data_IF_291441921248
#
_entry.id   IF_291441921248
#
_cell.length_a   1.000
_cell.length_b   1.000
_cell.length_c   1.000
_cell.angle_alpha   90.00
_cell.angle_beta   90.00
_cell.angle_gamma   90.00
#
_symmetry.space_group_name_H-M   'P 1'
#
loop_
_entity.id
_entity.type
_entity.pdbx_description
1 polymer ?
#
# COMPACT_ATOMS: atom_id res chain seq x y z
N UNK A 1 -8.59 40.24 34.31
CA UNK A 1 -8.31 38.81 35.03
C UNK A 1 -9.10 38.09 33.82
N UNK A 2 -9.42 38.46 32.66
CA UNK A 2 -10.40 37.72 31.52
C UNK A 2 -9.08 36.80 30.50
N UNK A 3 -8.27 37.40 30.62
CA UNK A 3 -7.84 36.59 29.69
C UNK A 3 -6.27 35.62 29.84
N UNK A 4 -7.00 34.55 31.12
CA UNK A 4 -5.90 33.87 31.41
C UNK A 4 -6.54 32.32 31.49
N UNK A 5 -8.33 32.63 31.02
CA UNK A 5 -9.02 32.01 30.60
C UNK A 5 -9.03 30.75 29.44
N UNK A 6 -8.09 31.65 28.14
CA UNK A 6 -7.64 31.73 27.25
C UNK A 6 -6.61 30.27 26.50
N UNK A 7 -6.10 29.81 27.67
CA UNK A 7 -5.14 29.21 27.94
C UNK A 7 -5.61 27.62 27.96
N UNK A 8 -6.68 27.66 28.60
CA UNK A 8 -7.36 25.88 28.47
C UNK A 8 -7.91 25.76 27.63
N UNK A 9 -7.86 26.60 26.22
CA UNK A 9 -8.88 25.44 25.30
C UNK A 9 -7.34 25.10 24.53
N UNK A 10 -6.10 25.03 24.56
CA UNK A 10 -5.25 24.90 23.43
C UNK A 10 -4.91 23.80 23.13
N UNK A 11 -5.41 22.41 24.09
CA UNK A 11 -4.87 21.10 23.52
C UNK A 11 -5.96 20.47 22.81
N UNK A 12 -7.41 20.61 22.63
CA UNK A 12 -8.30 19.71 21.70
C UNK A 12 -8.36 20.47 20.52
N UNK A 13 -7.85 21.90 20.17
CA UNK A 13 -7.69 22.54 19.15
C UNK A 13 -6.65 22.27 18.61
N UNK A 14 -5.16 21.99 19.02
CA UNK A 14 -3.89 21.61 18.62
C UNK A 14 -4.44 20.10 17.96
N UNK A 15 -5.05 18.89 18.74
CA UNK A 15 -5.60 17.94 18.47
C UNK A 15 -6.12 17.68 17.20
N UNK A 16 -7.16 18.47 16.82
CA UNK A 16 -8.13 18.09 16.12
C UNK A 16 -7.58 18.42 14.25
N UNK A 17 -6.55 20.08 14.66
CA UNK A 17 -5.79 20.17 13.42
C UNK A 17 -5.23 19.04 13.61
N UNK A 18 -4.21 18.26 14.20
CA UNK A 18 -3.46 16.98 13.53
C UNK A 18 -4.24 16.32 13.22
N UNK A 19 -5.61 15.95 13.71
CA UNK A 19 -6.50 14.95 13.04
C UNK A 19 -6.83 15.44 11.38
N UNK A 20 -7.75 16.64 11.47
CA UNK A 20 -7.76 17.72 9.76
C UNK A 20 -6.44 16.67 8.81
N UNK A 21 -4.79 17.23 9.75
CA UNK A 21 -3.62 17.37 9.07
C UNK A 21 -3.48 15.78 8.46
N UNK A 22 -3.77 14.83 9.52
CA UNK A 22 -3.10 13.30 9.15
C UNK A 22 -4.82 13.08 7.48
N UNK A 23 -6.02 13.52 7.83
CA UNK A 23 -6.65 13.33 6.87
C UNK A 23 -6.28 13.91 5.67
N UNK A 24 -5.84 15.22 5.48
CA UNK A 24 -5.50 15.22 4.10
C UNK A 24 -4.03 14.58 3.94
N UNK A 25 -3.06 13.88 4.38
CA UNK A 25 -2.61 12.99 4.40
C UNK A 25 -2.79 12.09 3.69
N UNK A 26 -3.15 11.21 4.36
CA UNK A 26 -4.10 10.50 3.34
C UNK A 26 -4.69 10.41 2.30
N UNK A 27 -5.34 11.70 2.30
CA UNK A 27 -5.67 12.05 0.70
C UNK A 27 -4.58 12.41 -0.50
N UNK A 28 -3.90 12.82 0.41
CA UNK A 28 -2.54 12.97 -0.66
C UNK A 28 -2.00 14.33 -0.59
N UNK A 29 -2.60 15.13 -0.01
CA UNK A 29 -2.60 16.70 0.54
C UNK A 29 -1.73 17.17 1.10
N UNK A 30 -0.39 16.91 0.32
CA UNK A 30 1.04 16.57 1.94
C UNK A 30 1.13 18.31 1.90
N UNK A 31 1.05 19.05 1.04
CA UNK A 31 1.29 20.67 1.40
C UNK A 31 0.49 20.95 2.23
N UNK A 32 -0.84 20.98 1.84
CA UNK A 32 -1.78 21.11 2.82
C UNK A 32 -1.92 20.62 4.58
N UNK A 33 -1.34 18.95 4.49
CA UNK A 33 -1.42 17.99 5.93
C UNK A 33 -0.05 18.73 6.32
N UNK A 34 1.18 19.45 5.42
CA UNK A 34 2.27 20.14 6.35
C UNK A 34 2.33 21.55 7.06
N UNK A 35 1.60 22.39 6.02
CA UNK A 35 0.59 23.54 6.50
C UNK A 35 -0.07 23.65 7.86
N UNK A 36 -1.24 22.57 7.75
CA UNK A 36 -1.45 22.41 9.16
C UNK A 36 -0.83 21.86 10.32
N UNK A 37 0.27 20.70 9.74
CA UNK A 37 1.11 20.51 11.18
C UNK A 37 2.11 21.59 11.74
N UNK A 38 2.48 22.15 11.02
CA UNK A 38 3.18 23.53 11.41
C UNK A 38 2.34 24.75 12.63
N UNK A 39 0.89 24.73 11.92
CA UNK A 39 0.58 25.43 12.65
C UNK A 39 -0.42 24.68 14.21
N UNK A 40 0.44 23.82 14.33
CA UNK A 40 -0.53 22.76 15.10
C UNK A 40 0.10 22.43 16.75
N UNK A 41 -0.06 23.28 17.79
CA UNK A 41 0.56 22.98 18.86
C UNK A 41 0.08 21.77 19.40
N UNK A 42 0.75 20.99 19.14
CA UNK A 42 0.08 19.73 19.35
C UNK A 42 1.41 19.02 19.17
N UNK A 43 1.30 17.65 20.40
CA UNK A 43 2.57 16.76 20.11
C UNK A 43 2.67 16.12 18.95
N UNK A 44 1.66 15.34 18.56
CA UNK A 44 0.62 14.25 17.22
C UNK A 44 1.90 15.26 16.05
N UNK A 45 1.82 17.03 16.00
CA UNK A 45 2.16 17.24 15.20
C UNK A 45 3.77 16.54 14.59
N UNK A 46 4.72 16.09 15.91
CA UNK A 46 5.76 15.21 15.04
C UNK A 46 5.44 14.05 14.79
N UNK A 47 4.98 13.44 15.10
CA UNK A 47 4.32 12.02 14.02
C UNK A 47 3.97 12.36 13.01
N UNK A 48 2.96 13.70 12.66
CA UNK A 48 2.20 13.75 11.12
C UNK A 48 3.71 14.26 10.28
N UNK A 49 4.48 15.48 10.74
CA UNK A 49 5.42 15.62 10.32
C UNK A 49 6.57 14.75 9.96
N UNK A 50 6.78 13.50 10.32
CA UNK A 50 7.66 12.40 10.08
C UNK A 50 6.69 11.58 9.22
N UNK A 51 5.53 11.29 9.55
CA UNK A 51 4.67 10.60 8.08
C UNK A 51 4.71 11.14 6.95
N UNK A 52 4.79 12.56 6.09
CA UNK A 52 4.85 13.37 5.59
C UNK A 52 6.04 13.45 4.49
N UNK A 53 7.46 12.98 6.04
CA UNK A 53 8.86 13.18 5.50
C UNK A 53 9.01 11.71 5.08
N UNK A 54 8.43 10.74 5.30
CA UNK A 54 8.75 9.33 5.05
C UNK A 54 7.93 9.64 3.81
N UNK A 55 6.54 9.79 3.26
CA UNK A 55 5.98 9.40 2.57
C UNK A 55 6.68 10.27 1.28
N UNK A 56 7.55 11.17 1.32
CA UNK A 56 7.96 11.98 0.48
C UNK A 56 9.06 11.03 -0.06
N UNK A 57 9.74 10.06 0.60
CA UNK A 57 10.95 9.36 0.79
C UNK A 57 12.06 9.92 1.66
N UNK A 58 12.23 11.46 2.06
CA UNK A 58 12.80 11.76 3.02
C UNK A 58 12.80 11.50 4.80
N UNK A 59 13.49 10.08 4.25
CA UNK A 59 13.61 9.45 5.54
C UNK A 59 14.75 9.80 6.84
N UNK A 60 15.48 10.79 6.61
CA UNK A 60 16.17 10.89 7.23
C UNK A 60 16.17 11.68 8.43
N UNK A 61 14.79 12.52 8.76
CA UNK A 61 14.43 13.27 9.89
C UNK A 61 13.42 12.86 10.54
N UNK A 62 13.06 11.69 10.34
CA UNK A 62 12.01 10.68 10.59
C UNK A 62 12.48 10.17 12.15
N UNK A 63 13.41 9.67 12.37
CA UNK A 63 14.48 9.00 14.19
C UNK A 63 13.93 9.92 14.77
N UNK A 64 14.36 10.94 14.54
CA UNK A 64 14.77 12.52 15.62
C UNK A 64 13.32 12.78 15.51
N UNK A 65 11.95 12.84 14.76
CA UNK A 65 10.72 13.30 15.05
C UNK A 65 9.97 12.72 16.14
N UNK A 66 10.44 11.32 15.48
CA UNK A 66 9.75 9.62 16.23
C UNK A 66 10.01 9.94 17.94
N UNK A 67 11.40 10.02 17.85
CA UNK A 67 12.20 9.91 19.22
C UNK A 67 11.40 11.31 20.49
N UNK A 68 11.33 12.06 19.72
CA UNK A 68 10.81 13.40 20.38
C UNK A 68 9.48 13.25 20.10
N UNK A 69 8.03 12.66 19.43
CA UNK A 69 7.58 12.53 20.02
C UNK A 69 7.59 11.50 20.95
N UNK A 70 7.80 10.20 21.05
CA UNK A 70 8.24 9.25 22.16
C UNK A 70 8.66 9.49 23.59
N UNK A 71 9.36 10.46 23.88
CA UNK A 71 10.01 11.11 24.67
C UNK A 71 9.17 12.05 25.55
N UNK A 72 8.36 12.65 25.29
CA UNK A 72 7.52 13.36 25.48
C UNK A 72 5.84 13.11 25.61
N UNK A 73 5.24 12.22 25.11
CA UNK A 73 3.89 11.71 24.76
C UNK A 73 3.81 10.57 26.20
N UNK A 74 2.75 10.71 26.77
CA UNK A 74 2.06 10.12 27.96
C UNK A 74 2.03 8.92 27.60
N UNK A 75 1.71 7.79 28.57
CA UNK A 75 1.21 6.08 28.69
C UNK A 75 -0.26 6.13 28.00
N UNK A 76 -1.29 7.57 27.78
CA UNK A 76 -2.83 7.25 27.45
C UNK A 76 -1.96 7.18 26.13
N UNK A 77 -1.37 8.06 25.14
CA UNK A 77 -1.48 7.49 23.97
C UNK A 77 -1.30 6.27 23.09
N UNK A 78 -1.44 5.20 23.76
CA UNK A 78 -1.28 3.87 23.11
C UNK A 78 -0.97 3.59 21.56
N UNK A 79 -2.15 3.87 21.29
CA UNK A 79 -2.30 3.68 19.41
C UNK A 79 -1.44 4.03 18.90
N UNK A 80 -1.07 5.74 19.02
CA UNK A 80 0.06 6.84 18.77
C UNK A 80 1.24 6.09 18.96
N UNK A 81 1.43 5.72 20.14
CA UNK A 81 2.46 5.28 20.17
C UNK A 81 3.34 3.93 19.58
N UNK A 82 2.12 3.14 19.38
CA UNK A 82 2.16 2.12 18.51
C UNK A 82 2.49 2.40 17.13
N UNK A 83 1.64 3.27 16.09
CA UNK A 83 2.41 3.74 15.38
C UNK A 83 3.50 4.61 15.04
N UNK A 84 3.96 5.52 15.58
CA UNK A 84 5.16 6.23 15.94
C UNK A 84 6.17 5.32 16.07
N UNK A 85 6.14 3.93 16.76
CA UNK A 85 7.31 2.88 16.61
C UNK A 85 6.96 1.84 15.37
N UNK A 86 6.19 1.81 14.82
CA UNK A 86 6.50 0.96 13.37
C UNK A 86 6.81 2.32 12.03
N UNK A 87 6.56 3.48 12.15
CA UNK A 87 7.03 4.04 11.14
C UNK A 87 8.39 4.53 11.66
N UNK A 88 9.12 4.47 12.97
CA UNK A 88 10.29 4.05 13.54
C UNK A 88 11.09 3.27 12.69
N UNK A 89 10.67 2.31 12.71
CA UNK A 89 10.98 0.53 12.43
C UNK A 89 11.08 0.78 10.90
N UNK A 90 10.39 1.24 10.23
CA UNK A 90 10.16 1.35 8.55
C UNK A 90 11.13 2.08 8.26
N UNK A 91 11.64 3.55 8.89
CA UNK A 91 12.81 4.41 8.36
C UNK A 91 13.85 4.02 8.83
N UNK A 92 14.47 3.11 9.88
CA UNK A 92 15.53 2.43 10.10
C UNK A 92 16.00 1.68 8.90
N UNK A 93 14.91 0.93 8.78
CA UNK A 93 14.81 -0.27 7.20
C UNK A 93 15.64 0.41 6.12
N UNK A 94 14.52 1.62 5.70
CA UNK A 94 15.02 2.51 4.77
C UNK A 94 16.80 2.98 4.85
N UNK A 95 17.01 3.26 5.67
CA UNK A 95 18.09 3.71 6.03
C UNK A 95 19.13 2.54 6.25
N UNK A 96 18.65 1.39 6.36
CA UNK A 96 20.03 0.26 6.07
C UNK A 96 20.36 0.15 7.77
N UNK A 97 19.88 0.77 8.88
CA UNK A 97 20.38 0.90 10.18
C UNK A 97 19.80 -0.86 11.16
N UNK A 98 20.30 -1.41 10.81
CA UNK A 98 19.74 -3.19 11.50
C UNK A 98 20.13 -3.17 13.16
N UNK A 99 21.00 -2.21 13.70
CA UNK A 99 21.61 -2.92 14.67
C UNK A 99 20.46 -2.30 16.02
N UNK A 100 19.59 -1.58 15.52
CA UNK A 100 18.41 -0.37 16.41
C UNK A 100 16.60 -1.02 16.15
N UNK A 101 16.73 -2.22 15.49
CA UNK A 101 15.10 -2.44 15.24
C UNK A 101 14.73 -3.48 16.48
N UNK A 102 15.30 -4.39 16.86
CA UNK A 102 15.03 -4.78 17.83
C UNK A 102 14.63 -4.95 19.18
N UNK A 103 15.30 -3.56 20.45
CA UNK A 103 14.61 -2.62 21.32
C UNK A 103 13.25 -2.11 21.03
N UNK A 104 13.24 -1.82 19.61
CA UNK A 104 11.87 -0.69 19.15
C UNK A 104 10.84 -2.06 19.39
N UNK A 105 11.17 -3.03 18.68
CA UNK A 105 10.28 -3.62 18.31
C UNK A 105 9.84 -4.41 19.48
N UNK A 106 10.52 -4.94 20.96
CA UNK A 106 10.21 -5.04 21.99
C UNK A 106 9.48 -4.68 22.47
N UNK A 107 9.71 -3.09 22.58
CA UNK A 107 8.47 -2.15 23.46
C UNK A 107 7.20 -1.99 22.74
N UNK A 108 7.09 -2.04 21.61
CA UNK A 108 5.89 -2.42 20.64
C UNK A 108 5.35 -3.80 20.70
N UNK A 109 5.99 -4.64 21.19
CA UNK A 109 5.24 -5.76 21.29
C UNK A 109 4.72 -5.63 23.19
N UNK A 110 5.64 -4.88 23.55
CA UNK A 110 4.86 -5.09 25.30
C UNK A 110 4.18 -4.15 25.37
N UNK A 111 3.83 -3.29 24.28
CA UNK A 111 2.80 -2.68 24.23
C UNK A 111 1.89 -3.27 23.82
N UNK A 112 1.51 -3.95 22.46
CA UNK A 112 0.31 -5.07 21.98
C UNK A 112 0.11 -5.68 22.82
N UNK A 113 1.11 -6.42 23.91
CA UNK A 113 0.50 -7.45 24.80
C UNK A 113 -0.09 -6.68 25.78
N UNK A 114 -0.11 -5.06 26.92
CA UNK A 114 -0.64 -4.42 27.73
C UNK A 114 -2.24 -3.81 27.20
N UNK A 115 -2.03 -3.25 25.80
CA UNK A 115 -3.35 -2.64 25.44
C UNK A 115 -4.50 -3.97 24.78
N UNK A 116 -3.94 -4.83 24.00
CA UNK A 116 -4.54 -5.74 23.65
C UNK A 116 -5.72 -5.52 22.42
N UNK A 117 -5.52 -4.48 22.15
CA UNK A 117 -6.82 -4.12 20.80
C UNK A 117 -6.35 -4.62 19.62
N UNK A 118 -7.02 -5.16 18.33
CA UNK A 118 -6.97 -5.76 17.43
C UNK A 118 -6.49 -4.66 16.77
N UNK A 119 -6.55 -3.01 16.88
CA UNK A 119 -5.39 -2.34 16.00
C UNK A 119 -3.87 -2.13 16.57
N UNK A 120 -3.57 -2.26 17.64
CA UNK A 120 -2.46 -2.04 18.40
C UNK A 120 -1.51 -3.64 17.87
N UNK A 121 -2.02 -4.47 17.89
CA UNK A 121 -1.89 -5.64 17.97
C UNK A 121 -1.56 -6.16 16.00
N UNK A 122 -2.21 -5.36 15.23
CA UNK A 122 -1.87 -5.38 13.44
C UNK A 122 -0.83 -4.38 13.60
N UNK A 123 -0.70 -3.40 14.40
CA UNK A 123 0.78 -2.74 14.14
C UNK A 123 1.70 -3.28 14.59
N UNK A 124 1.79 -4.47 15.82
CA UNK A 124 2.70 -5.01 16.35
C UNK A 124 3.16 -6.16 14.76
N UNK A 125 1.72 -6.69 14.14
CA UNK A 125 2.32 -7.67 13.14
C UNK A 125 2.80 -7.07 12.13
N UNK A 126 2.33 -6.07 11.72
CA UNK A 126 2.92 -5.18 10.46
C UNK A 126 4.75 -4.85 10.45
N UNK A 127 4.75 -4.53 11.99
CA UNK A 127 6.22 -4.65 12.73
C UNK A 127 7.11 -5.36 11.91
N UNK A 128 6.46 -6.72 12.48
CA UNK A 128 6.70 -7.98 12.09
C UNK A 128 7.49 -8.43 10.60
N UNK A 129 6.56 -8.54 10.11
CA UNK A 129 6.50 -8.48 8.50
C UNK A 129 7.57 -7.43 7.86
N UNK A 130 7.92 -6.03 8.10
CA UNK A 130 8.91 -5.42 7.77
C UNK A 130 10.19 -5.98 8.22
N UNK A 131 10.57 -5.76 9.61
CA UNK A 131 11.70 -7.03 9.89
C UNK A 131 11.83 -8.20 9.31
N UNK A 132 11.14 -8.67 9.23
CA UNK A 132 11.03 -10.35 8.54
C UNK A 132 11.50 -10.29 7.33
N UNK A 133 11.17 -9.29 6.19
CA UNK A 133 11.08 -9.09 5.02
C UNK A 133 12.77 -8.54 5.04
N UNK A 134 13.38 -7.42 5.81
CA UNK A 134 14.45 -7.07 6.02
C UNK A 134 15.77 -7.72 6.32
N UNK A 135 15.45 -9.12 7.03
CA UNK A 135 16.15 -10.07 7.39
C UNK A 135 16.13 -10.90 6.64
N UNK A 136 15.41 -11.10 5.49
CA UNK A 136 15.29 -11.60 4.01
C UNK A 136 14.53 -12.95 4.60
N UNK A 137 13.64 -13.47 5.09
CA UNK A 137 12.60 -14.18 5.61
C UNK A 137 11.04 -13.58 5.12
N UNK A 138 10.80 -14.15 3.81
CA UNK A 138 9.91 -13.41 2.91
C UNK A 138 8.42 -14.80 3.37
N UNK A 139 9.03 -15.61 3.91
CA UNK A 139 7.99 -16.32 4.73
C UNK A 139 7.23 -15.82 5.49
N UNK A 140 8.17 -15.54 6.99
CA UNK A 140 7.59 -14.87 8.39
C UNK A 140 7.12 -13.76 7.38
N UNK A 141 7.38 -12.63 6.84
CA UNK A 141 7.12 -11.77 6.39
C UNK A 141 5.79 -11.85 5.85
N UNK A 142 5.08 -12.58 5.06
CA UNK A 142 3.95 -13.42 4.45
C UNK A 142 2.96 -13.26 5.28
N UNK A 143 3.20 -13.87 7.06
CA UNK A 143 2.64 -14.98 7.86
C UNK A 143 2.10 -13.56 8.28
N UNK A 144 3.05 -12.87 9.14
CA UNK A 144 2.94 -11.52 10.12
C UNK A 144 2.05 -10.53 9.12
N UNK A 145 2.35 -10.28 7.88
CA UNK A 145 1.36 -8.95 6.98
C UNK A 145 -0.01 -9.60 7.13
N UNK A 146 -0.34 -11.49 6.58
CA UNK A 146 -1.43 -11.92 6.54
C UNK A 146 -2.50 -11.49 7.78
N UNK A 147 -1.52 -12.07 8.96
CA UNK A 147 -2.28 -11.58 10.86
C UNK A 147 -2.72 -9.88 10.52
N UNK A 148 -1.65 -8.92 10.14
CA UNK A 148 -1.81 -8.06 10.59
C UNK A 148 -3.39 -6.99 9.40
N UNK A 149 -3.45 -7.74 8.49
CA UNK A 149 -4.41 -7.35 7.84
C UNK A 149 -5.81 -7.95 8.03
N UNK A 150 -5.72 -9.46 8.94
CA UNK A 150 -6.66 -9.92 9.61
C UNK A 150 -7.21 -8.81 10.65
N UNK A 151 -6.50 -8.38 11.28
CA UNK A 151 -6.62 -7.88 12.62
C UNK A 151 -6.59 -6.06 12.24
N UNK A 152 -6.07 -5.37 11.39
CA UNK A 152 -6.80 -4.27 11.03
C UNK A 152 -8.11 -4.18 10.09
N UNK A 153 -8.80 -5.11 9.43
CA UNK A 153 -9.98 -5.19 9.13
C UNK A 153 -11.08 -5.51 10.59
N UNK A 154 -10.79 -6.39 11.34
CA UNK A 154 -11.25 -6.82 12.88
C UNK A 154 -11.33 -5.01 13.46
N UNK A 155 -10.43 -4.31 13.65
CA UNK A 155 -10.44 -2.98 14.30
C UNK A 155 -11.33 -1.72 12.75
N UNK A 156 -11.24 -2.29 12.02
CA UNK A 156 -12.38 -1.06 11.45
C UNK A 156 -11.57 0.27 10.32
N UNK A 157 -10.36 -0.32 10.37
CA UNK A 157 -9.10 -0.19 9.77
C UNK A 157 -8.89 0.01 8.10
N UNK A 158 -10.09 0.24 7.48
CA UNK A 158 -9.63 -0.16 5.66
C UNK A 158 -8.35 0.58 5.66
N UNK A 159 -8.08 1.95 6.11
CA UNK A 159 -6.91 2.40 5.19
C UNK A 159 -5.72 1.44 5.52
N UNK A 160 -5.29 1.46 6.53
CA UNK A 160 -4.39 0.66 7.03
C UNK A 160 -4.59 -0.71 6.63
N UNK A 161 -5.45 -1.37 6.57
CA UNK A 161 -5.40 -2.85 6.00
C UNK A 161 -5.24 -3.00 4.13
N UNK A 162 -5.80 -1.64 3.68
CA UNK A 162 -5.15 -1.39 2.19
C UNK A 162 -3.72 -1.23 2.03
N UNK A 163 -3.10 -0.50 2.62
CA UNK A 163 -1.54 -0.51 2.72
C UNK A 163 -1.33 -1.55 2.89
N UNK A 164 -1.18 -2.37 3.78
CA UNK A 164 -0.69 -3.71 4.51
C UNK A 164 -1.09 -5.17 3.07
N UNK A 165 -2.01 -4.73 2.54
CA UNK A 165 -2.20 -5.82 1.33
C UNK A 165 -0.92 -5.16 0.19
N UNK A 166 -0.82 -4.07 0.05
CA UNK A 166 0.22 -3.81 -0.94
C UNK A 166 1.69 -4.18 -1.19
N UNK A 167 1.94 -4.36 0.37
CA UNK A 167 3.48 -4.96 1.24
C UNK A 167 3.32 -6.15 0.95
N UNK A 168 2.04 -6.94 1.50
CA UNK A 168 1.97 -8.44 0.95
C UNK A 168 1.96 -8.71 -0.63
N UNK A 169 1.13 -8.14 -1.39
CA UNK A 169 1.04 -8.37 -3.13
C UNK A 169 2.50 -8.24 -3.25
N UNK A 170 3.64 -7.40 -3.03
CA UNK A 170 4.57 -7.03 -2.89
C UNK A 170 5.56 -8.77 -2.46
N UNK A 171 5.38 -8.79 -1.46
CA UNK A 171 5.77 -10.02 -1.24
C UNK A 171 5.61 -11.40 -1.79
N UNK A 172 4.51 -11.45 -2.15
CA UNK A 172 4.08 -12.61 -2.79
C UNK A 172 4.21 -12.44 -4.32
N UNK A 173 4.56 -11.48 -4.83
CA UNK A 173 5.45 -11.17 -6.22
C UNK A 173 6.49 -11.64 -6.02
N UNK A 174 7.48 -11.36 -4.96
CA UNK A 174 9.25 -11.69 -5.21
C UNK A 174 8.80 -13.31 -4.40
N UNK A 175 8.36 -14.39 -3.91
CA UNK A 175 8.11 -15.27 -3.75
C UNK A 175 7.35 -16.24 -5.23
N UNK A 176 6.69 -15.53 -6.39
CA UNK A 176 6.29 -16.24 -7.33
C UNK A 176 5.10 -16.44 -7.28
N UNK A 177 4.33 -16.40 -6.62
CA UNK A 177 2.70 -16.42 -6.35
C UNK A 177 2.04 -15.06 -7.00
N UNK A 178 1.86 -14.94 -8.26
CA UNK A 178 1.84 -13.46 -9.07
C UNK A 178 0.45 -13.53 -8.92
N UNK A 179 -0.67 -14.69 -9.29
CA UNK A 179 -1.87 -14.96 -8.51
C UNK A 179 -2.49 -14.41 -7.56
N UNK A 180 -1.90 -14.51 -6.49
CA UNK A 180 -2.24 -14.36 -5.07
C UNK A 180 -1.88 -12.59 -4.91
N UNK A 181 -0.43 -12.27 -5.54
CA UNK A 181 0.06 -10.81 -5.57
C UNK A 181 -1.51 -10.08 -6.27
N UNK A 182 -1.84 -10.20 -7.35
CA UNK A 182 -2.62 -9.68 -7.67
C UNK A 182 -3.94 -9.44 -7.50
N UNK A 183 -4.55 -10.58 -6.55
CA UNK A 183 -5.74 -10.60 -5.79
C UNK A 183 -5.13 -9.31 -4.59
N UNK A 184 -4.75 -9.30 -4.13
CA UNK A 184 -4.20 -8.55 -3.08
C UNK A 184 -4.16 -7.04 -3.21
N UNK A 185 -3.29 -7.11 -4.49
CA UNK A 185 -2.99 -5.61 -5.26
C UNK A 185 -4.92 -5.01 -5.86
N UNK A 186 -5.64 -5.49 -5.91
CA UNK A 186 -6.89 -5.25 -6.77
C UNK A 186 -7.91 -4.99 -5.05
N UNK A 187 -7.68 -5.94 -4.48
CA UNK A 187 -8.38 -5.34 -3.37
C UNK A 187 -7.91 -4.61 -2.67
N UNK A 188 -6.65 -4.14 -2.18
CA UNK A 188 -6.11 -2.94 -1.83
C UNK A 188 -6.54 -1.57 -2.85
N UNK A 189 -6.50 -1.73 -4.18
CA UNK A 189 -6.96 -0.52 -5.30
C UNK A 189 -8.15 -0.10 -4.94
N UNK A 190 -8.93 -1.12 -4.74
CA UNK A 190 -10.58 -0.54 -4.68
C UNK A 190 -10.35 -0.50 -3.54
N UNK A 191 -10.50 -0.66 -1.95
CA UNK A 191 -10.88 -0.36 -0.68
C UNK A 191 -9.80 1.30 -0.96
N UNK A 192 -8.57 1.55 -1.52
CA UNK A 192 -8.16 3.06 -0.97
C UNK A 192 -8.63 3.46 -1.79
N UNK A 193 -9.17 3.65 -3.20
CA UNK A 193 -9.75 4.27 -4.05
C UNK A 193 -11.17 4.47 -3.55
N UNK A 194 -11.84 3.78 -2.77
CA UNK A 194 -13.50 4.51 -2.31
C UNK A 194 -12.76 5.48 -1.38
N UNK A 195 -11.51 5.25 -0.39
CA UNK A 195 -11.59 5.99 0.58
C UNK A 195 -10.72 7.35 0.27
N UNK A 196 -10.87 7.35 -1.20
CA UNK A 196 -9.90 8.91 -1.62
C UNK A 196 -8.36 8.95 -1.23
N UNK A 197 -7.80 7.71 -1.04
CA UNK A 197 -6.55 7.79 -0.61
C UNK A 197 -5.46 7.72 -2.38
N UNK A 198 -5.91 9.22 -2.89
CA UNK A 198 -5.22 8.91 -4.07
C UNK A 198 -3.93 8.45 -4.59
N UNK A 199 -3.01 8.55 -3.88
CA UNK A 199 -1.51 8.82 -3.47
C UNK A 199 -1.68 6.58 -3.46
N UNK A 200 -1.68 6.08 -2.78
CA UNK A 200 -1.92 5.09 -2.35
C UNK A 200 -2.57 3.95 -3.14
N UNK A 201 -3.61 4.35 -3.45
CA UNK A 201 -4.47 3.87 -4.99
C UNK A 201 -3.77 3.77 -6.14
N UNK A 202 -3.07 5.16 -6.16
CA UNK A 202 -2.15 5.13 -7.75
C UNK A 202 -0.80 4.27 -7.59
N UNK A 203 0.11 4.02 -6.63
CA UNK A 203 0.69 3.04 -6.13
C UNK A 203 0.36 1.37 -6.41
N UNK A 204 -1.06 0.97 -5.81
CA UNK A 204 -1.97 -0.32 -6.26
C UNK A 204 -2.06 -0.48 -7.33
N UNK A 205 -2.24 0.63 -8.02
CA UNK A 205 -2.56 0.36 -9.22
C UNK A 205 -1.44 0.12 -10.09
N UNK A 206 -0.58 1.08 -9.95
CA UNK A 206 0.80 0.77 -10.82
C UNK A 206 1.55 -0.56 -10.25
N UNK A 207 1.39 -1.52 -9.15
CA UNK A 207 1.47 -2.42 -8.83
C UNK A 207 0.50 -3.75 -9.77
N UNK A 208 -0.78 -3.29 -9.97
CA UNK A 208 -1.44 -4.38 -10.93
C UNK A 208 -1.17 -4.02 -11.95
N UNK A 209 -0.63 -3.21 -12.71
CA UNK A 209 -0.20 -2.97 -14.12
C UNK A 209 1.13 -4.12 -14.26
N UNK A 210 2.33 -3.76 -13.35
CA UNK A 210 3.20 -4.55 -13.60
C UNK A 210 3.21 -6.08 -13.28
N UNK A 211 2.24 -6.45 -12.38
CA UNK A 211 1.74 -7.86 -12.06
C UNK A 211 0.99 -8.37 -13.20
N UNK A 212 0.32 -7.74 -13.95
CA UNK A 212 -0.60 -8.42 -15.44
C UNK A 212 0.54 -8.33 -16.33
N UNK A 213 1.63 -7.33 -16.50
CA UNK A 213 2.67 -7.74 -17.16
C UNK A 213 3.49 -9.05 -16.95
N UNK A 214 3.65 -9.65 -15.85
CA UNK A 214 4.06 -10.76 -15.53
C UNK A 214 3.17 -12.08 -16.11
N UNK A 215 3.85 -12.75 -16.65
CA UNK A 215 3.26 -14.30 -17.24
C UNK A 215 3.22 -14.97 -15.94
N UNK A 216 1.60 -15.66 -15.61
CA UNK A 216 1.41 -16.22 -14.60
C UNK A 216 1.67 -17.54 -14.93
N UNK A 217 2.82 -18.52 -14.59
CA UNK A 217 2.77 -20.05 -15.42
C UNK A 217 1.42 -20.83 -14.37
N UNK A 218 1.25 -21.44 -14.87
CA UNK A 218 2.07 -23.06 -16.52
C UNK A 218 0.81 -21.94 -17.42
N UNK A 219 1.42 -22.46 -18.74
CA UNK A 219 0.91 -22.06 -19.99
C UNK A 219 -0.60 -22.32 -19.87
N UNK A 220 -1.68 -21.94 -19.91
CA UNK A 220 -3.11 -22.50 -21.22
C UNK A 220 -2.49 -22.67 -22.17
N UNK A 221 -2.93 -24.08 -22.94
CA UNK A 221 -2.07 -24.31 -23.73
C UNK A 221 -1.01 -23.54 -25.05
N UNK A 222 -2.16 -22.06 -25.06
CA UNK A 222 -1.43 -21.00 -26.19
C UNK A 222 -0.23 -19.93 -25.56
N UNK A 223 0.11 -20.12 -24.40
CA UNK A 223 1.38 -19.59 -23.86
C UNK A 223 1.14 -17.95 -23.29
N UNK A 224 0.06 -17.73 -23.48
CA UNK A 224 -0.96 -16.59 -23.32
C UNK A 224 -1.32 -15.53 -21.75
N UNK A 225 -0.98 -14.62 -21.03
CA UNK A 225 -0.97 -14.39 -19.91
C UNK A 225 -2.75 -14.22 -19.74
N UNK A 226 -2.96 -14.40 -18.46
CA UNK A 226 -4.40 -13.98 -18.38
C UNK A 226 -5.04 -13.12 -19.10
N UNK A 227 -4.22 -11.90 -18.96
CA UNK A 227 -4.58 -10.15 -19.42
C UNK A 227 -4.81 -10.61 -20.50
N UNK A 228 -3.99 -10.90 -21.16
CA UNK A 228 -3.27 -11.39 -22.89
C UNK A 228 -4.57 -12.40 -23.53
N UNK A 229 -5.06 -13.33 -22.61
CA UNK A 229 -6.72 -14.21 -22.91
C UNK A 229 -7.64 -12.95 -22.67
N UNK A 230 -8.15 -12.13 -21.70
CA UNK A 230 -8.83 -10.92 -21.59
C UNK A 230 -9.10 -10.01 -22.96
N UNK A 231 -8.04 -9.91 -22.87
CA UNK A 231 -7.60 -8.57 -24.59
C UNK A 231 -7.86 -9.47 -25.88
N UNK A 232 -7.52 -10.65 -25.94
CA UNK A 232 -7.68 -11.49 -27.13
C UNK A 232 -9.23 -11.93 -27.08
N UNK A 233 -9.39 -12.43 -25.64
CA UNK A 233 -11.20 -12.52 -25.92
C UNK A 233 -12.14 -11.36 -26.38
N UNK A 234 -11.72 -10.21 -25.86
CA UNK A 234 -12.58 -8.63 -26.31
C UNK A 234 -12.41 -8.61 -27.57
N UNK A 235 -11.03 -8.82 -28.59
CA UNK A 235 -10.94 -8.98 -29.37
C UNK A 235 -11.67 -9.32 -30.37
N UNK A 236 -11.93 -10.92 -29.99
CA UNK A 236 -12.52 -11.49 -31.01
C UNK A 236 -13.66 -11.61 -30.95
N UNK A 237 -14.54 -10.54 -30.03
CA UNK A 237 -15.92 -9.91 -29.54
C UNK A 237 -15.79 -8.87 -30.59
N UNK A 238 -14.99 -8.20 -31.24
CA UNK A 238 -15.01 -7.00 -32.52
C UNK A 238 -14.15 -5.80 -31.45
N UNK A 239 -14.19 -5.59 -30.62
CA UNK A 239 -14.16 -4.52 -29.68
C UNK A 239 -12.72 -3.84 -30.30
N UNK A 240 -12.64 -2.24 -30.44
CA UNK A 240 -11.63 -1.63 -30.42
C UNK A 240 -10.92 -1.52 -29.21
N UNK A 241 -9.50 -0.79 -29.79
CA UNK A 241 -8.94 -0.49 -28.49
C UNK A 241 -9.36 0.15 -27.28
N UNK A 242 -9.84 1.29 -28.12
CA UNK A 242 -10.53 2.23 -26.64
C UNK A 242 -11.53 1.82 -25.70
N UNK A 243 -12.42 1.06 -26.50
CA UNK A 243 -13.32 0.12 -25.59
C UNK A 243 -12.87 -0.93 -24.57
N UNK A 244 -11.92 -1.46 -25.57
CA UNK A 244 -10.91 -2.34 -24.16
C UNK A 244 -10.60 -1.99 -23.46
N UNK A 245 -9.67 -0.80 -22.96
CA UNK A 245 -9.31 0.07 -22.40
C UNK A 245 -9.96 0.88 -21.37
N UNK A 246 -11.32 1.17 -21.91
CA UNK A 246 -12.64 1.39 -21.26
C UNK A 246 -12.79 0.29 -19.96
N UNK A 247 -13.41 -1.23 -21.05
CA UNK A 247 -13.61 -2.31 -20.13
C UNK A 247 -13.11 -2.77 -19.49
N UNK A 248 -11.56 -2.45 -19.33
CA UNK A 248 -10.65 -3.24 -18.81
C UNK A 248 -9.76 -2.18 -17.38
N UNK A 249 -10.13 -1.16 -17.48
CA UNK A 249 -10.19 0.16 -17.08
C UNK A 249 -8.18 0.03 -17.18
N UNK A 250 -7.84 0.39 -17.94
CA UNK A 250 -6.58 0.23 -18.94
C UNK A 250 -5.99 1.56 -19.86
N UNK A 251 -5.39 1.91 -20.21
CA UNK A 251 -4.78 2.72 -21.12
C UNK A 251 -4.99 2.41 -22.63
N UNK A 252 -5.30 3.29 -23.68
CA UNK A 252 -5.29 2.40 -24.56
C UNK A 252 -4.02 2.23 -25.14
N UNK A 253 -2.68 2.58 -25.30
CA UNK A 253 -1.23 2.44 -25.08
C UNK A 253 -0.70 0.91 -24.51
N UNK A 254 -0.96 0.46 -23.06
CA UNK A 254 -1.41 -0.89 -22.39
C UNK A 254 -2.22 -1.40 -23.59
N UNK A 255 -3.46 -1.17 -23.48
CA UNK A 255 -3.67 -2.30 -24.53
C UNK A 255 -3.33 -2.47 -25.92
N UNK A 256 -2.62 -1.83 -26.83
CA UNK A 256 -1.74 -2.16 -27.74
C UNK A 256 -0.49 -2.81 -27.66
N UNK A 257 0.03 -2.44 -26.25
CA UNK A 257 1.26 -3.46 -25.72
C UNK A 257 0.66 -5.23 -25.55
N UNK A 258 -0.20 -5.39 -24.82
CA UNK A 258 -0.59 -6.15 -24.73
C UNK A 258 -1.01 -6.94 -26.16
N UNK A 259 -1.64 -6.17 -26.56
CA UNK A 259 -1.59 -6.85 -28.67
C UNK A 259 -0.64 -7.23 -29.31
N UNK A 260 0.24 -6.41 -29.02
CA UNK A 260 1.75 -6.64 -29.65
C UNK A 260 2.17 -7.92 -29.18
N UNK A 261 2.31 -8.03 -27.64
CA UNK A 261 2.68 -8.97 -27.03
C UNK A 261 2.02 -10.74 -27.51
N UNK A 262 0.50 -10.40 -27.57
CA UNK A 262 -0.32 -11.79 -28.09
C UNK A 262 0.28 -11.70 -29.30
N UNK A 263 0.79 -10.99 -30.39
CA UNK A 263 0.86 -11.31 -31.64
C UNK A 263 2.33 -12.20 -31.65
N UNK A 264 3.08 -11.31 -31.02
CA UNK A 264 4.29 -12.40 -30.32
C UNK A 264 4.76 -13.52 -30.10
N UNK A 265 3.82 -13.56 -29.10
CA UNK A 265 3.54 -15.10 -28.26
C UNK A 265 3.12 -16.45 -29.17
N UNK A 266 1.90 -15.62 -29.85
CA UNK A 266 1.38 -16.72 -31.66
C UNK A 266 1.66 -16.47 -32.74
N UNK A 267 2.79 -16.31 -32.96
CA UNK A 267 3.66 -15.78 -34.20
C UNK A 267 2.95 -15.59 -35.22
N UNK A 268 2.27 -14.35 -34.49
CA UNK A 268 1.49 -13.51 -35.76
C UNK A 268 1.61 -12.51 -36.46
N UNK A 269 1.79 -12.04 -37.74
CA UNK A 269 2.49 -10.63 -38.37
C UNK A 269 1.64 -10.39 -39.62
N UNK A 270 1.78 -9.41 -39.75
CA UNK A 270 1.28 -8.50 -41.00
C UNK A 270 -0.29 -8.20 -40.66
N UNK A 271 -0.82 -7.69 -41.60
CA UNK A 271 -2.75 -7.22 -42.26
C UNK A 271 -2.94 -7.77 -41.05
N UNK A 272 -2.98 -9.06 -41.35
CA UNK A 272 -4.22 -10.36 -40.78
C UNK A 272 -3.70 -10.56 -39.40
N UNK A 273 -3.14 -9.91 -38.87
CA UNK A 273 -2.73 -10.86 -37.66
C UNK A 273 -3.96 -10.33 -36.41
N UNK A 274 -4.65 -9.47 -36.57
CA UNK A 274 -6.02 -8.92 -35.55
C UNK A 274 -7.00 -10.21 -35.89
N UNK A 275 -7.28 -10.40 -37.18
CA UNK A 275 -8.31 -11.40 -37.51
C UNK A 275 -7.56 -12.94 -37.12
N UNK A 276 -6.86 -12.94 -37.14
CA UNK A 276 -5.72 -14.39 -36.52
C UNK A 276 -5.87 -14.91 -35.32
N UNK A 277 -5.77 -13.62 -34.73
CA UNK A 277 -5.49 -13.45 -32.76
C UNK A 277 -7.18 -13.83 -32.60
N UNK A 278 -7.88 -13.08 -33.37
CA UNK A 278 -9.49 -13.46 -32.79
C UNK A 278 -10.12 -14.83 -33.19
N UNK A 279 -9.21 -15.61 -34.17
CA UNK A 279 -9.80 -16.46 -34.50
C UNK A 279 -9.10 -17.54 -33.54
N UNK A 280 -7.88 -17.28 -33.11
CA UNK A 280 -7.29 -18.10 -32.08
C UNK A 280 -8.05 -19.04 -30.89
N UNK A 281 -9.04 -17.72 -29.96
CA UNK A 281 -9.71 -17.75 -29.79
C UNK A 281 -11.31 -18.64 -29.38
N UNK A 282 -11.48 -18.68 -30.76
CA UNK A 282 -12.70 -19.64 -31.31
C UNK A 282 -12.37 -20.65 -31.90
N UNK A 283 -10.49 -20.91 -31.89
CA UNK A 283 -10.62 -22.28 -32.38
C UNK A 283 -9.85 -23.25 -31.06
N UNK A 284 -9.84 -22.61 -29.95
CA UNK A 284 -9.39 -23.28 -28.37
C UNK A 284 -10.88 -22.84 -27.53
N UNK A 285 -11.37 -22.18 -28.19
CA UNK A 285 -12.95 -22.78 -26.61
C UNK A 285 -13.93 -23.44 -26.73
N UNK A 286 -13.01 -24.54 -26.33
CA UNK A 286 -13.41 -25.61 -25.73
C UNK A 286 -13.03 -26.03 -24.09
#
# INVERSE_FOLDING_TARGET
>A
MTEKLGSTRLSVAGLTICRLAELRRRQGRLDEARALFDKADHLLSFLGRAAISFDEGDVTAVPDLIDRYLRRGSDEDRAERAVARLLLIRARISLGRTEDLDPVMTELEAQARLTGTDAVLAIASQARGHIALYKGDPISARRCFEDAVDLYQKAGGPFEAGLVRLELAAVLQQTGAISAARHEARIAFEALRGLGARREADRALALLRRLDDQPTGAPDTSGLSRREVEVVALLAHGRSNQEIAAELVLSVRTVERHISSIYEKLGLHGASARAAAAAYVLGHGN
#
